data_IF_625637335230
#
_entry.id   IF_625637335230
#
_cell.length_a   1.000
_cell.length_b   1.000
_cell.length_c   1.000
_cell.angle_alpha   90.00
_cell.angle_beta   90.00
_cell.angle_gamma   90.00
#
_symmetry.space_group_name_H-M   'P 1'
#
loop_
_entity.id
_entity.type
_entity.pdbx_description
1 polymer ?
#
# COMPACT_ATOMS: atom_id res chain seq x y z
N UNK A 1 -22.21 7.42 10.70
CA UNK A 1 -21.64 7.56 9.04
C UNK A 1 -22.45 6.27 8.24
N UNK A 2 -22.19 6.77 7.04
CA UNK A 2 -23.01 5.91 6.47
C UNK A 2 -22.18 5.30 5.72
N UNK A 3 -22.32 3.71 4.87
CA UNK A 3 -21.40 2.82 3.91
C UNK A 3 -20.79 3.67 3.22
N UNK A 4 -21.52 4.84 2.20
CA UNK A 4 -20.85 6.03 1.19
C UNK A 4 -19.97 7.30 1.86
N UNK A 5 -20.50 7.29 2.91
CA UNK A 5 -19.37 8.32 3.93
C UNK A 5 -17.91 7.65 3.92
N UNK A 6 -18.10 6.15 4.70
CA UNK A 6 -17.00 5.47 5.03
C UNK A 6 -16.09 5.62 3.66
N UNK A 7 -16.68 5.09 2.75
CA UNK A 7 -15.69 4.72 1.21
C UNK A 7 -15.05 6.15 0.58
N UNK A 8 -15.88 7.16 1.05
CA UNK A 8 -15.89 8.80 0.57
C UNK A 8 -13.93 9.13 1.20
N UNK A 9 -14.28 8.15 2.92
CA UNK A 9 -13.42 8.70 3.84
C UNK A 9 -12.24 7.81 4.11
N UNK A 10 -11.79 6.33 3.47
CA UNK A 10 -11.06 5.54 3.22
C UNK A 10 -9.64 5.79 3.15
N UNK A 11 -8.51 5.45 3.93
CA UNK A 11 -7.71 6.06 4.23
C UNK A 11 -6.95 5.10 4.97
N UNK A 12 -6.06 4.52 3.88
CA UNK A 12 -4.78 3.81 4.28
C UNK A 12 -3.66 4.03 5.09
N UNK A 13 -2.71 3.12 5.51
CA UNK A 13 -1.63 3.68 6.64
C UNK A 13 -0.25 4.36 5.43
N UNK A 14 -0.56 3.90 4.48
CA UNK A 14 -0.06 4.59 3.29
C UNK A 14 0.08 6.17 3.43
N UNK A 15 -0.76 6.85 3.14
CA UNK A 15 -1.37 8.21 3.13
C UNK A 15 -0.97 8.99 4.14
N UNK A 16 -1.56 7.91 5.36
CA UNK A 16 -1.07 8.52 6.77
C UNK A 16 0.70 8.87 6.65
N UNK A 17 1.42 7.97 6.45
CA UNK A 17 2.67 8.39 6.01
C UNK A 17 3.13 9.40 5.43
N UNK A 18 2.54 9.35 4.50
CA UNK A 18 3.17 10.07 3.15
C UNK A 18 2.74 11.76 3.89
N UNK A 19 1.50 11.77 4.63
CA UNK A 19 0.74 13.21 5.72
C UNK A 19 2.35 13.49 6.53
N UNK A 20 2.74 12.62 7.11
CA UNK A 20 3.91 12.88 8.22
C UNK A 20 5.03 13.23 7.46
N UNK A 21 5.76 12.47 6.57
CA UNK A 21 6.50 12.37 5.61
C UNK A 21 6.49 14.33 4.53
N UNK A 22 5.60 14.69 4.11
CA UNK A 22 5.39 15.63 3.32
C UNK A 22 4.01 15.71 2.47
N UNK A 23 2.86 16.67 2.57
CA UNK A 23 1.40 16.94 2.52
C UNK A 23 1.58 16.48 0.92
N UNK A 24 2.53 17.17 0.21
CA UNK A 24 2.86 17.31 -1.36
C UNK A 24 2.76 15.90 -1.81
N UNK A 25 3.45 14.77 -0.97
CA UNK A 25 3.88 13.30 -1.28
C UNK A 25 2.25 12.50 -1.23
N UNK A 26 1.63 13.11 -0.15
CA UNK A 26 0.03 12.51 -0.12
C UNK A 26 -0.50 13.43 -1.89
N UNK A 27 -0.34 14.50 -1.76
CA UNK A 27 -1.24 15.02 -2.93
C UNK A 27 -0.82 14.27 -4.38
N UNK A 28 0.70 14.24 -4.51
CA UNK A 28 0.97 13.60 -5.83
C UNK A 28 0.09 12.40 -5.77
N UNK A 29 0.24 11.23 -4.67
CA UNK A 29 -0.23 9.73 -5.07
C UNK A 29 -1.56 9.94 -4.95
N UNK A 30 -2.96 11.03 -4.03
CA UNK A 30 -3.99 10.71 -3.91
C UNK A 30 -4.25 10.89 -5.60
N UNK A 31 -3.45 11.86 -6.54
CA UNK A 31 -3.51 12.05 -7.88
C UNK A 31 -2.49 10.76 -8.88
N UNK A 32 -2.25 9.95 -8.34
CA UNK A 32 -1.87 8.93 -9.08
C UNK A 32 -0.68 9.20 -9.89
N UNK A 33 -0.25 10.03 -9.57
CA UNK A 33 1.37 11.08 -10.16
C UNK A 33 2.68 10.10 -9.49
N UNK A 34 3.24 9.11 -9.87
CA UNK A 34 3.89 8.11 -9.19
C UNK A 34 5.19 8.58 -10.20
N UNK A 35 6.65 8.33 -9.34
CA UNK A 35 7.36 8.57 -9.85
C UNK A 35 8.91 6.97 -9.76
N UNK A 36 7.81 6.24 -9.35
CA UNK A 36 8.58 4.86 -8.86
C UNK A 36 8.73 3.72 -9.76
N UNK A 37 7.56 3.30 -10.81
CA UNK A 37 7.49 2.64 -11.97
C UNK A 37 9.01 2.55 -13.17
N UNK A 38 9.58 4.00 -12.74
CA UNK A 38 10.73 3.59 -13.79
C UNK A 38 12.25 3.33 -12.80
N UNK A 39 12.43 2.66 -11.39
CA UNK A 39 13.48 3.01 -10.76
C UNK A 39 13.44 1.14 -10.45
N UNK A 40 14.60 0.49 -10.83
CA UNK A 40 15.16 -0.73 -11.08
C UNK A 40 15.25 -1.13 -9.51
N UNK A 41 15.44 0.08 -8.62
CA UNK A 41 15.41 -0.78 -7.15
C UNK A 41 14.38 -1.35 -6.78
N UNK A 42 12.90 -0.16 -6.97
CA UNK A 42 11.89 -0.75 -6.83
C UNK A 42 11.28 -1.86 -7.69
N UNK A 43 11.71 -2.21 -8.46
CA UNK A 43 10.92 -3.20 -9.70
C UNK A 43 11.98 -4.48 -8.94
N UNK A 44 12.90 -4.41 -8.58
CA UNK A 44 14.17 -5.68 -7.29
C UNK A 44 13.34 -5.78 -6.28
N UNK A 45 12.82 -4.53 -5.46
CA UNK A 45 12.20 -4.70 -4.16
C UNK A 45 10.57 -5.68 -4.26
N UNK A 46 9.99 -5.68 -5.49
CA UNK A 46 8.62 -5.95 -5.64
C UNK A 46 9.19 -7.49 -6.10
N UNK A 47 9.88 -7.68 -6.98
CA UNK A 47 10.24 -9.33 -7.02
C UNK A 47 10.73 -10.09 -6.22
N UNK A 48 11.72 -9.23 -4.98
CA UNK A 48 11.88 -9.74 -4.04
C UNK A 48 11.40 -10.37 -3.05
N UNK A 49 9.70 -9.50 -2.75
CA UNK A 49 8.43 -9.06 -1.77
C UNK A 49 7.62 -10.74 -2.55
N UNK A 50 7.68 -10.78 -4.03
CA UNK A 50 6.66 -11.90 -4.30
C UNK A 50 7.56 -12.81 -4.29
N UNK A 51 8.85 -13.45 -4.11
CA UNK A 51 9.57 -14.35 -4.24
C UNK A 51 9.94 -14.98 -2.72
N UNK A 52 10.30 -14.12 -1.76
CA UNK A 52 11.11 -13.89 -0.17
C UNK A 52 10.52 -15.33 1.10
N UNK A 53 8.83 -15.46 0.55
CA UNK A 53 8.35 -16.66 1.47
C UNK A 53 7.39 -18.31 0.14
N UNK A 54 8.57 -18.70 0.05
CA UNK A 54 7.48 -19.71 -1.15
C UNK A 54 7.21 -20.97 -0.27
N UNK A 55 7.13 -20.98 1.10
CA UNK A 55 6.42 -22.12 1.88
C UNK A 55 5.24 -21.43 2.54
N UNK A 56 5.20 -19.87 2.61
CA UNK A 56 4.08 -19.48 3.43
C UNK A 56 2.67 -19.44 2.65
N UNK A 57 1.96 -20.14 2.75
CA UNK A 57 0.35 -20.46 2.51
C UNK A 57 -0.32 -19.04 2.44
N UNK A 58 -0.12 -18.48 3.55
CA UNK A 58 -1.02 -16.54 3.95
C UNK A 58 -0.25 -15.51 3.86
N UNK A 59 -0.18 -15.30 2.46
CA UNK A 59 0.63 -14.24 2.27
C UNK A 59 -0.82 -12.91 2.19
N UNK A 60 -0.06 -11.73 1.91
CA UNK A 60 -0.96 -10.76 1.47
C UNK A 60 -2.49 -10.31 1.60
N UNK A 61 -2.76 -11.52 2.81
CA UNK A 61 -4.16 -11.41 3.61
C UNK A 61 -4.33 -10.48 3.29
N UNK A 62 -5.92 -9.46 2.45
CA UNK A 62 -6.70 -8.64 2.52
C UNK A 62 -7.75 -8.59 3.59
N UNK A 63 -7.84 -7.52 4.68
CA UNK A 63 -8.91 -7.40 5.95
C UNK A 63 -9.82 -6.39 5.51
N UNK A 64 -11.14 -5.82 4.98
CA UNK A 64 -12.17 -5.15 4.61
C UNK A 64 -11.88 -4.11 3.82
N UNK A 65 -10.93 -4.44 2.68
CA UNK A 65 -10.34 -3.81 1.66
C UNK A 65 -9.92 -2.91 2.21
N UNK A 66 -8.94 -2.90 3.54
CA UNK A 66 -8.27 -1.82 3.98
C UNK A 66 -7.28 -1.68 4.64
N UNK A 67 -6.84 -2.97 4.68
CA UNK A 67 -5.31 -3.53 5.64
C UNK A 67 -4.69 -5.00 5.05
N UNK A 68 -4.12 -4.29 4.44
CA UNK A 68 -3.25 -5.37 3.76
C UNK A 68 -2.14 -6.15 4.47
N UNK A 69 -1.79 -7.12 5.07
CA UNK A 69 -1.33 -8.24 6.21
C UNK A 69 -0.48 -8.87 5.32
N UNK A 70 1.08 -8.58 5.46
CA UNK A 70 2.10 -9.27 4.27
C UNK A 70 1.74 -11.02 4.65
N UNK A 71 1.96 -10.91 5.93
CA UNK A 71 2.03 -12.43 6.37
C UNK A 71 1.70 -13.26 7.82
N UNK A 72 0.88 -14.26 7.86
CA UNK A 72 0.18 -14.48 8.98
C UNK A 72 1.62 -16.36 9.65
N UNK A 73 1.78 -16.28 10.79
CA UNK A 73 2.15 -18.11 11.11
C UNK A 73 1.15 -18.69 11.59
#
# INVERSE_FOLDING_TARGET
>A
MTESEFEALKVGGLEVNYTIVCPRKLWLYSHHIEMEKSSDKVALGALLHETAYPRLQRQELMVDSLIKVDFLE
#
